data_IF_658094691290
#
_entry.id   IF_658094691290
#
_cell.length_a   1.000
_cell.length_b   1.000
_cell.length_c   1.000
_cell.angle_alpha   90.00
_cell.angle_beta   90.00
_cell.angle_gamma   90.00
#
_symmetry.space_group_name_H-M   'P 1'
#
loop_
_entity.id
_entity.type
_entity.pdbx_description
1 polymer ?
#
# COMPACT_ATOMS: atom_id res chain seq x y z
N UNK A 1 -24.93 13.61 4.10
CA UNK A 1 -23.67 14.98 3.50
C UNK A 1 -24.32 15.59 2.48
N UNK A 2 -24.03 16.95 2.13
CA UNK A 2 -23.90 17.65 0.95
C UNK A 2 -23.12 16.87 -0.03
N UNK A 3 -23.77 17.54 -1.88
CA UNK A 3 -22.37 17.09 -2.53
C UNK A 3 -21.48 17.31 -2.81
N UNK A 4 -21.24 18.72 -2.37
CA UNK A 4 -19.48 18.86 -2.56
C UNK A 4 -18.78 18.49 -1.73
N UNK A 5 -19.19 18.29 -0.13
CA UNK A 5 -18.38 16.92 0.29
C UNK A 5 -18.19 15.88 0.22
N UNK A 6 -19.45 15.17 0.10
CA UNK A 6 -19.44 13.68 -0.72
C UNK A 6 -18.29 13.35 -2.31
N UNK A 7 -18.72 14.84 -3.52
CA UNK A 7 -17.65 14.72 -4.42
C UNK A 7 -15.82 14.15 -4.05
N UNK A 8 -15.40 15.75 -3.12
CA UNK A 8 -14.72 15.44 -2.47
C UNK A 8 -14.16 13.94 -1.52
N UNK A 9 -14.85 13.40 -0.60
CA UNK A 9 -14.40 11.84 0.14
C UNK A 9 -14.15 10.77 -1.47
N UNK A 10 -14.90 11.21 -2.77
CA UNK A 10 -14.98 10.21 -3.82
C UNK A 10 -13.71 10.49 -4.29
N UNK A 11 -12.71 11.65 -4.14
CA UNK A 11 -11.97 12.34 -4.92
C UNK A 11 -10.92 11.85 -4.33
N UNK A 12 -10.99 11.37 -2.98
CA UNK A 12 -9.49 11.56 -1.94
C UNK A 12 -9.62 9.59 -2.18
N UNK A 13 -10.83 8.48 -2.20
CA UNK A 13 -10.93 7.34 -2.38
C UNK A 13 -10.10 6.87 -3.77
N UNK A 14 -10.45 7.60 -4.89
CA UNK A 14 -9.73 7.36 -5.92
C UNK A 14 -8.51 7.50 -5.99
N UNK A 15 -7.81 8.39 -5.19
CA UNK A 15 -6.39 9.12 -4.63
C UNK A 15 -5.19 7.75 -4.32
N UNK A 16 -6.67 6.98 -3.14
CA UNK A 16 -5.91 6.18 -2.11
C UNK A 16 -5.52 4.76 -2.88
N UNK A 17 -6.84 4.90 -4.10
CA UNK A 17 -6.25 3.45 -5.33
C UNK A 17 -5.01 3.70 -5.94
N UNK A 18 -5.18 4.73 -6.28
CA UNK A 18 -3.38 5.58 -7.31
C UNK A 18 -2.66 4.82 -6.25
N UNK A 19 -2.71 5.11 -4.92
CA UNK A 19 -1.24 5.15 -4.28
C UNK A 19 -1.25 3.93 -3.98
N UNK A 20 -2.08 2.93 -3.66
CA UNK A 20 -1.88 1.17 -3.06
C UNK A 20 -1.52 1.05 -4.59
N UNK A 21 -2.21 1.18 -5.59
CA UNK A 21 -1.19 0.68 -7.11
C UNK A 21 -0.14 1.07 -7.24
N UNK A 22 0.57 2.14 -6.68
CA UNK A 22 2.13 2.81 -6.58
C UNK A 22 2.71 1.86 -5.38
N UNK A 23 2.41 1.63 -4.40
CA UNK A 23 2.63 0.99 -3.78
C UNK A 23 3.05 -0.71 -3.92
N UNK A 24 2.03 -1.24 -4.55
CA UNK A 24 2.12 -2.57 -5.09
C UNK A 24 3.25 -3.02 -6.44
N UNK A 25 3.32 -1.65 -6.78
CA UNK A 25 4.44 -1.87 -7.81
C UNK A 25 5.47 -1.82 -7.56
N UNK A 26 5.73 -1.15 -6.51
CA UNK A 26 7.21 -0.66 -5.86
C UNK A 26 7.35 -2.46 -5.21
N UNK A 27 6.12 -2.75 -4.46
CA UNK A 27 6.29 -4.05 -3.59
C UNK A 27 6.73 -5.15 -4.43
N UNK A 28 6.36 -5.19 -5.77
CA UNK A 28 6.61 -6.38 -6.79
C UNK A 28 8.07 -6.49 -6.72
N UNK A 29 8.72 -4.63 -6.97
CA UNK A 29 10.20 -4.44 -7.43
C UNK A 29 11.07 -5.19 -6.58
N UNK A 30 10.82 -4.97 -5.46
CA UNK A 30 11.88 -5.38 -4.17
C UNK A 30 11.40 -6.74 -3.80
N UNK A 31 10.19 -7.31 -3.81
CA UNK A 31 10.19 -8.78 -4.17
C UNK A 31 10.97 -9.47 -5.10
N UNK A 32 11.10 -8.94 -5.92
CA UNK A 32 12.12 -9.58 -6.93
C UNK A 32 13.26 -9.24 -7.14
N UNK A 33 13.69 -8.03 -6.06
CA UNK A 33 15.16 -7.78 -5.77
C UNK A 33 15.50 -8.71 -4.61
N UNK A 34 14.21 -9.55 -3.76
CA UNK A 34 14.60 -10.31 -2.87
C UNK A 34 14.98 -11.49 -3.37
N UNK A 35 14.06 -11.96 -4.22
CA UNK A 35 14.16 -13.67 -4.85
C UNK A 35 15.45 -13.09 -5.60
N UNK A 36 15.61 -12.58 -6.34
CA UNK A 36 17.06 -12.63 -7.01
C UNK A 36 18.11 -12.74 -5.85
N UNK A 37 18.42 -12.50 -4.71
CA UNK A 37 19.67 -12.96 -4.15
C UNK A 37 20.47 -13.90 -4.08
N UNK A 38 21.63 -13.45 -4.10
CA UNK A 38 22.62 -15.06 -4.39
C UNK A 38 22.19 -15.52 -2.66
N UNK A 39 22.15 -17.15 -3.01
CA UNK A 39 21.91 -17.81 -1.85
C UNK A 39 22.91 -17.44 -0.28
N UNK A 40 24.47 -16.93 -0.87
CA UNK A 40 25.16 -16.23 0.29
C UNK A 40 24.56 -15.39 1.21
N UNK A 41 23.76 -14.54 0.19
CA UNK A 41 23.54 -13.31 1.32
C UNK A 41 21.72 -13.11 1.13
N UNK A 42 21.31 -14.56 1.12
CA UNK A 42 19.88 -14.51 1.87
C UNK A 42 19.41 -14.86 3.49
N UNK A 43 20.76 -14.63 3.94
CA UNK A 43 20.67 -14.39 5.64
C UNK A 43 21.22 -12.90 6.01
N UNK A 44 21.15 -13.07 5.19
CA UNK A 44 22.26 -10.96 5.53
C UNK A 44 21.10 -10.28 5.77
N UNK A 45 22.04 -8.97 6.81
CA UNK A 45 21.21 -7.99 6.95
C UNK A 45 20.32 -6.72 6.00
N UNK A 46 21.02 -7.37 4.70
CA UNK A 46 20.47 -6.60 3.62
C UNK A 46 19.49 -7.42 3.24
N UNK A 47 19.18 -8.39 3.13
CA UNK A 47 17.89 -9.41 3.09
C UNK A 47 16.73 -9.11 3.86
N UNK A 48 17.40 -9.09 5.10
CA UNK A 48 16.25 -8.58 6.04
C UNK A 48 15.39 -7.55 6.16
N UNK A 49 16.37 -6.19 5.84
CA UNK A 49 15.98 -5.39 5.39
C UNK A 49 14.54 -5.43 4.40
N UNK A 50 15.10 -5.63 3.24
CA UNK A 50 14.50 -6.10 2.10
C UNK A 50 12.82 -6.75 2.76
N UNK A 51 12.72 -7.37 3.17
CA UNK A 51 11.57 -8.03 4.11
C UNK A 51 10.67 -6.90 4.78
N UNK A 52 11.63 -6.64 5.56
CA UNK A 52 11.12 -5.69 6.57
C UNK A 52 10.34 -4.42 5.63
N UNK A 53 10.98 -3.80 4.62
CA UNK A 53 10.49 -3.18 3.68
C UNK A 53 9.06 -3.36 2.88
N UNK A 54 9.00 -4.91 2.37
CA UNK A 54 7.96 -5.48 1.85
C UNK A 54 6.92 -5.35 2.47
N UNK A 55 7.05 -5.88 4.03
CA UNK A 55 5.55 -5.66 5.31
C UNK A 55 5.52 -4.69 5.34
N UNK A 56 6.24 -3.41 5.20
CA UNK A 56 5.97 -2.01 5.70
C UNK A 56 5.10 -1.55 4.60
N UNK A 57 5.57 -1.78 3.59
CA UNK A 57 4.61 -1.91 2.09
C UNK A 57 3.19 -2.38 2.30
N UNK A 58 3.00 -3.68 2.17
CA UNK A 58 1.91 -4.58 2.88
C UNK A 58 0.94 -4.08 3.87
N UNK A 59 1.63 -3.76 5.07
CA UNK A 59 0.87 -2.84 6.10
C UNK A 59 0.43 -1.74 5.85
N UNK A 60 1.07 -1.43 5.16
CA UNK A 60 0.46 0.22 4.31
C UNK A 60 -0.66 0.23 3.99
N UNK A 61 -0.80 -0.52 2.53
CA UNK A 61 -1.73 -0.90 1.92
C UNK A 61 -3.02 -1.04 2.38
N UNK A 62 -3.11 -2.18 3.29
CA UNK A 62 -3.96 -2.46 4.28
C UNK A 62 -4.44 -1.09 4.92
N UNK A 63 -3.75 -0.14 5.47
CA UNK A 63 -3.83 0.72 6.45
C UNK A 63 -5.09 1.58 5.36
N UNK A 64 -4.68 1.75 4.15
CA UNK A 64 -5.30 2.75 2.94
C UNK A 64 -6.38 1.88 2.76
N UNK A 65 -6.62 0.59 2.59
CA UNK A 65 -7.61 -0.16 2.51
C UNK A 65 -9.16 -0.30 3.10
N UNK A 66 -8.47 -0.08 5.19
CA UNK A 66 -9.23 0.48 5.86
C UNK A 66 -9.49 2.13 5.30
N UNK A 67 -8.70 2.77 5.38
CA UNK A 67 -9.28 4.08 5.13
C UNK A 67 -10.46 4.56 3.95
N UNK A 68 -10.32 4.03 3.11
CA UNK A 68 -11.33 4.12 1.79
C UNK A 68 -12.60 3.20 2.23
N UNK A 69 -12.26 2.33 3.41
CA UNK A 69 -13.79 1.66 3.77
C UNK A 69 -14.37 2.62 4.57
N UNK A 70 -13.84 3.51 5.52
CA UNK A 70 -14.55 4.31 5.94
C UNK A 70 -14.64 5.62 5.96
N UNK A 71 -14.22 5.91 4.28
CA UNK A 71 -14.57 7.06 3.64
C UNK A 71 -15.95 6.55 2.74
N UNK A 72 -16.06 5.37 2.14
CA UNK A 72 -17.13 4.56 1.74
C UNK A 72 -18.46 4.63 2.89
N UNK A 73 -17.99 4.23 4.58
CA UNK A 73 -19.03 4.70 5.64
C UNK A 73 -19.66 5.40 5.06
N UNK A 74 -18.51 6.99 5.41
CA UNK A 74 -19.01 8.29 5.52
C UNK A 74 -19.51 9.01 4.63
N UNK A 75 -19.90 8.22 3.04
CA UNK A 75 -20.25 8.42 2.01
C UNK A 75 -22.13 7.95 2.24
N UNK A 76 -22.15 6.98 2.43
CA UNK A 76 -23.24 6.18 3.00
C UNK A 76 -24.34 6.90 3.72
N UNK A 77 -23.80 7.35 5.16
CA UNK A 77 -24.48 8.12 5.84
C UNK A 77 -24.74 9.23 5.93
#
# INVERSE_FOLDING_TARGET
MNKDRRKRLEDLSEQIDIIKNELEEIRDEEQEARDNLPDNLQESSKAERMDEIIQAIEESMEYLEQACDGIQEAIQG
#
